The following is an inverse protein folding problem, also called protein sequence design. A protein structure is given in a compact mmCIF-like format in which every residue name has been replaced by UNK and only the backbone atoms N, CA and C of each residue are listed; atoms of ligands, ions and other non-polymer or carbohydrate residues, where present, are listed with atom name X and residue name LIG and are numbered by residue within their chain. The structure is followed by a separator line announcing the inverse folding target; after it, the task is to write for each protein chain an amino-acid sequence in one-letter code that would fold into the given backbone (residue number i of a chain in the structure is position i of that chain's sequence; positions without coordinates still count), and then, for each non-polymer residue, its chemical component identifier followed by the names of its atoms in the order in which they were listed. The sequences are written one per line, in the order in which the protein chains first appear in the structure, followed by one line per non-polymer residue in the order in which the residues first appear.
data_IF_138616515598
#
_entry.id   IF_138616515598
#
_cell.length_a   1.000
_cell.length_b   1.000
_cell.length_c   1.000
_cell.angle_alpha   90.00
_cell.angle_beta   90.00
_cell.angle_gamma   90.00
#
_symmetry.space_group_name_H-M   'P 1'
#
loop_
_entity.id
_entity.type
_entity.pdbx_description
1 polymer ?
#
# COMPACT_ATOMS: atom_id res chain seq x y z
N UNK A 1 7.14 7.71 -23.91
CA UNK A 1 6.32 6.57 -22.88
C UNK A 1 5.14 6.91 -22.72
N UNK A 2 4.01 6.32 -22.90
CA UNK A 2 2.52 7.10 -22.65
C UNK A 2 1.96 5.67 -21.93
N UNK A 3 1.76 6.54 -20.66
CA UNK A 3 1.22 5.76 -19.51
C UNK A 3 -0.24 5.43 -19.04
N UNK A 4 -1.27 4.76 -18.90
CA UNK A 4 -2.60 4.78 -18.61
C UNK A 4 -3.20 4.66 -17.00
N UNK A 5 -3.65 4.93 -16.56
CA UNK A 5 -4.25 4.20 -15.34
C UNK A 5 -5.69 3.69 -15.09
N UNK A 6 -5.47 2.98 -14.31
CA UNK A 6 -6.81 1.55 -14.83
C UNK A 6 -7.05 1.02 -12.95
N UNK A 7 -8.27 1.04 -12.80
CA UNK A 7 -8.64 -0.07 -11.65
C UNK A 7 -7.74 -1.44 -11.82
N UNK A 8 -7.30 -1.36 -10.49
CA UNK A 8 -6.78 -2.62 -10.22
C UNK A 8 -7.02 -4.09 -10.65
N UNK A 9 -7.25 -5.22 -10.90
CA UNK A 9 -7.91 -6.56 -11.33
C UNK A 9 -7.57 -7.05 -10.00
N UNK A 10 -7.98 -8.21 -9.69
CA UNK A 10 -7.92 -9.74 -8.48
C UNK A 10 -6.80 -10.33 -9.41
N UNK A 11 -6.31 -10.68 -10.21
CA UNK A 11 -4.94 -10.56 -11.09
C UNK A 11 -3.81 -10.46 -10.31
N UNK A 12 -3.78 -8.60 -10.50
CA UNK A 12 -3.17 -7.79 -10.76
C UNK A 12 -2.63 -7.67 -9.28
N UNK A 13 -3.04 -8.50 -8.30
CA UNK A 13 -2.77 -8.18 -7.00
C UNK A 13 -1.31 -8.26 -6.49
N UNK A 14 -0.74 -9.30 -6.67
CA UNK A 14 1.11 -9.97 -6.98
C UNK A 14 1.61 -9.01 -6.99
N UNK A 15 1.41 -8.73 -8.50
CA UNK A 15 2.62 -7.30 -8.97
C UNK A 15 2.51 -6.42 -8.27
N UNK A 16 1.05 -5.42 -8.39
CA UNK A 16 1.09 -4.32 -7.65
C UNK A 16 1.64 -4.12 -6.11
N UNK A 17 1.21 -5.59 -5.58
CA UNK A 17 2.17 -5.05 -4.25
C UNK A 17 3.58 -5.40 -4.36
N UNK A 18 4.56 -6.15 -4.93
CA UNK A 18 5.24 -6.21 -5.46
C UNK A 18 6.69 -4.83 -5.66
N UNK A 19 5.90 -3.81 -6.53
CA UNK A 19 6.23 -3.09 -6.63
C UNK A 19 6.08 -1.96 -5.20
N UNK A 20 4.69 -2.03 -4.91
CA UNK A 20 4.59 -1.31 -3.69
C UNK A 20 5.70 -1.31 -2.59
N UNK A 21 5.78 -3.33 -1.94
CA UNK A 21 6.88 -3.26 -1.66
C UNK A 21 8.61 -2.51 -1.99
N UNK A 22 8.68 -2.84 -3.28
CA UNK A 22 10.27 -2.29 -3.69
C UNK A 22 10.29 -1.05 -3.81
N UNK A 23 9.14 -0.21 -4.10
CA UNK A 23 8.86 1.29 -3.74
C UNK A 23 9.34 1.48 -2.53
N UNK A 24 8.48 1.10 -0.99
CA UNK A 24 9.30 1.41 -0.01
C UNK A 24 10.50 1.01 0.65
N UNK A 25 11.14 -0.15 -0.38
CA UNK A 25 12.68 -0.57 0.30
C UNK A 25 13.32 0.58 0.06
N UNK A 26 13.01 1.22 -1.21
CA UNK A 26 13.49 1.83 -2.15
C UNK A 26 13.85 3.44 -1.06
N UNK A 27 13.00 3.60 -0.27
CA UNK A 27 13.19 5.02 0.65
C UNK A 27 14.03 4.56 2.10
N UNK A 28 14.38 5.21 3.05
CA UNK A 28 14.92 4.84 4.44
C UNK A 28 13.52 4.66 4.97
N UNK A 29 12.88 5.22 5.21
CA UNK A 29 11.45 5.67 6.28
C UNK A 29 10.96 4.36 5.56
N UNK A 30 10.66 4.06 4.28
CA UNK A 30 9.31 3.29 4.24
C UNK A 30 10.34 1.73 4.70
N UNK A 31 12.01 1.51 4.38
CA UNK A 31 12.41 0.25 4.64
C UNK A 31 12.14 -0.10 5.84
N UNK A 32 12.11 0.72 6.53
CA UNK A 32 11.99 0.80 8.26
C UNK A 32 10.56 0.83 8.98
N UNK A 33 9.38 1.54 8.28
CA UNK A 33 8.51 0.53 7.94
C UNK A 33 7.71 -0.82 7.67
N UNK A 34 8.69 -0.70 6.66
CA UNK A 34 8.48 -2.60 6.24
C UNK A 34 8.87 -3.62 7.25
N UNK A 35 9.76 -3.12 7.94
CA UNK A 35 10.70 -4.14 8.58
C UNK A 35 9.74 -4.07 10.14
N UNK A 36 9.32 -3.18 10.15
CA UNK A 36 8.42 -3.46 11.73
C UNK A 36 6.88 -3.64 11.01
N UNK A 37 6.43 -3.53 10.19
CA UNK A 37 4.87 -4.11 9.67
C UNK A 37 5.03 -5.50 9.31
N UNK A 38 5.94 -6.02 8.79
CA UNK A 38 6.23 -7.56 8.06
C UNK A 38 7.21 -7.89 8.22
N UNK A 39 7.95 -8.03 10.17
CA UNK A 39 9.52 -8.71 10.64
C UNK A 39 9.33 -10.16 10.14
N UNK A 40 10.08 -10.04 8.87
CA UNK A 40 10.47 -11.10 7.75
C UNK A 40 10.95 -11.20 6.54
N UNK A 41 11.32 -11.69 5.33
CA UNK A 41 11.30 -11.85 4.02
C UNK A 41 10.67 -11.87 3.28
N UNK A 42 10.69 -10.36 3.25
CA UNK A 42 9.60 -9.78 1.71
C UNK A 42 9.55 -10.38 0.70
N UNK A 43 10.41 -11.21 0.47
CA UNK A 43 10.89 -11.75 -1.12
C UNK A 43 10.38 -13.84 -0.50
N UNK A 44 9.66 -13.58 0.70
CA UNK A 44 9.58 -15.27 0.65
C UNK A 44 8.22 -15.32 -0.34
N UNK A 45 8.16 -16.65 -0.81
CA UNK A 45 6.92 -16.86 -1.66
C UNK A 45 5.61 -17.34 -0.87
N UNK A 46 5.71 -18.23 0.19
CA UNK A 46 4.71 -18.15 1.68
C UNK A 46 4.05 -16.95 1.74
N UNK A 47 4.76 -15.31 1.95
CA UNK A 47 4.70 -14.15 2.52
C UNK A 47 3.73 -13.70 1.66
N UNK A 48 4.55 -13.44 0.10
CA UNK A 48 3.86 -13.22 -0.90
C UNK A 48 2.53 -13.51 -1.31
N UNK A 49 2.27 -15.07 -1.03
CA UNK A 49 0.90 -15.67 -1.63
C UNK A 49 0.06 -15.08 -0.57
N UNK A 50 0.21 -15.25 1.07
CA UNK A 50 -0.55 -14.87 2.23
C UNK A 50 -0.94 -13.46 2.40
N UNK A 51 0.15 -12.37 2.10
CA UNK A 51 -0.09 -11.16 1.56
C UNK A 51 -1.31 -11.17 0.08
N UNK A 52 -1.43 -11.60 -0.72
CA UNK A 52 -2.04 -11.36 -1.87
C UNK A 52 -3.42 -11.63 -1.32
N UNK A 53 -3.53 -13.27 -0.88
CA UNK A 53 -4.93 -13.42 -0.13
C UNK A 53 -5.19 -12.85 0.96
N UNK A 54 -4.85 -11.98 1.93
CA UNK A 54 -4.95 -11.00 3.07
C UNK A 54 -5.98 -9.32 2.26
N UNK A 55 -4.92 -9.53 1.23
CA UNK A 55 -5.24 -8.33 0.52
C UNK A 55 -6.96 -8.42 -0.01
N UNK A 56 -7.31 -9.22 -1.02
CA UNK A 56 -7.98 -10.02 -1.77
C UNK A 56 -9.31 -9.98 -0.26
N UNK A 57 -8.95 -10.71 0.49
CA UNK A 57 -9.92 -11.04 1.89
C UNK A 57 -10.18 -9.29 1.97
N UNK A 58 -9.39 -8.34 2.34
CA UNK A 58 -9.49 -6.72 2.47
C UNK A 58 -10.45 -6.46 1.45
N UNK A 59 -10.39 -6.37 0.08
CA UNK A 59 -11.09 -5.93 -1.06
C UNK A 59 -12.23 -6.69 -1.25
N UNK A 60 -13.00 -7.61 -1.08
CA UNK A 60 -14.22 -8.04 -0.88
C UNK A 60 -14.70 -7.32 0.73
N UNK A 61 -14.59 -6.80 1.80
CA UNK A 61 -14.94 -6.36 3.20
C UNK A 61 -14.45 -4.79 2.81
N UNK A 62 -14.01 -4.27 1.65
CA UNK A 62 -13.91 -2.65 2.16
C UNK A 62 -14.80 -1.78 1.23
N UNK A 63 -15.32 -0.77 1.92
CA UNK A 63 -15.96 -0.50 0.98
C UNK A 63 -15.70 0.88 0.68
N UNK A 64 -14.21 1.69 0.79
CA UNK A 64 -13.66 2.65 0.70
C UNK A 64 -12.26 3.04 0.42
N UNK A 65 -11.45 1.57 -0.30
CA UNK A 65 -10.33 1.67 -0.76
C UNK A 65 -10.77 1.25 -2.39
N UNK A 66 -9.98 2.24 -3.11
CA UNK A 66 -9.79 1.88 -4.65
C UNK A 66 -8.02 2.47 -4.80
N UNK A 67 -7.70 0.82 -5.55
CA UNK A 67 -6.67 0.62 -6.12
C UNK A 67 -6.73 0.64 -7.34
N UNK A 68 -5.45 1.24 -7.83
CA UNK A 68 -4.84 1.77 -9.57
C UNK A 68 -3.76 0.75 -9.61
N UNK A 69 -3.52 0.50 -10.91
CA UNK A 69 -2.65 0.69 -11.13
C UNK A 69 -2.08 1.39 -12.57
N UNK A 70 -0.68 1.55 -12.81
CA UNK A 70 -0.34 2.22 -13.90
C UNK A 70 0.46 1.49 -15.00
N UNK A 71 -0.10 1.46 -16.26
CA UNK A 71 0.14 0.12 -17.23
C UNK A 71 1.39 1.36 -18.27
N UNK A 72 2.33 1.06 -18.62
CA UNK A 72 2.93 1.35 -19.81
C UNK A 72 2.46 0.48 -21.50
N UNK A 73 1.79 1.68 -21.65
CA UNK A 73 1.03 1.13 -22.84
C UNK A 73 1.49 0.44 -24.15
N UNK A 74 3.35 0.54 -23.88
CA UNK A 74 3.60 0.33 -25.04
C UNK A 74 3.82 -1.34 -24.59
N UNK A 75 4.38 -1.68 -23.54
CA UNK A 75 4.96 -2.68 -23.24
C UNK A 75 3.30 -3.66 -22.44
N UNK A 76 2.20 -3.18 -22.04
CA UNK A 76 1.28 -3.39 -21.62
C UNK A 76 1.46 -3.95 -20.07
N UNK A 77 2.84 -3.71 -19.41
CA UNK A 77 3.44 -4.06 -18.35
C UNK A 77 2.77 -3.18 -17.26
N UNK A 78 2.63 -3.50 -15.61
CA UNK A 78 2.53 -2.60 -14.53
C UNK A 78 3.32 -2.38 -14.10
N UNK A 79 3.85 -1.12 -14.09
CA UNK A 79 5.13 -0.32 -13.69
C UNK A 79 4.64 0.64 -12.72
N UNK A 80 3.53 0.73 -12.08
CA UNK A 80 2.70 1.47 -10.57
C UNK A 80 1.80 0.74 -9.81
N UNK A 81 1.60 1.59 -8.80
CA UNK A 81 0.23 1.58 -8.21
C UNK A 81 -0.31 2.70 -7.36
N UNK A 82 -1.41 3.34 -6.96
CA UNK A 82 -1.79 3.99 -6.18
C UNK A 82 -3.16 3.68 -5.63
N UNK A 83 -3.02 3.57 -4.46
CA UNK A 83 -4.07 3.15 -3.30
C UNK A 83 -4.55 4.80 -2.38
N UNK A 84 -5.74 4.37 -2.17
CA UNK A 84 -6.60 5.56 -1.71
C UNK A 84 -8.21 5.23 -1.02
N UNK A 85 -7.88 5.94 0.46
CA UNK A 85 -9.19 5.86 0.66
C UNK A 85 -10.52 7.38 0.32
N UNK A 86 -11.81 6.63 0.21
CA UNK A 86 -12.66 7.81 0.04
C UNK A 86 -13.73 7.40 0.83
N UNK A 87 -13.75 8.04 1.41
CA UNK A 87 -14.96 8.16 2.38
C UNK A 87 -15.94 9.07 2.29
N UNK A 88 -17.10 8.77 1.80
CA UNK A 88 -17.82 8.99 1.06
C UNK A 88 -18.82 9.51 1.73
N UNK A 89 -19.40 9.03 2.69
CA UNK A 89 -20.20 8.93 3.99
C UNK A 89 -20.35 9.45 5.21
N UNK A 90 -20.23 9.83 6.07
CA UNK A 90 -20.42 10.33 7.48
C UNK A 90 -20.37 8.40 8.38
N UNK A 91 -19.30 8.54 8.86
CA UNK A 91 -19.36 7.57 9.52
C UNK A 91 -19.18 7.30 11.60
N UNK A 92 -19.92 6.22 12.16
CA UNK A 92 -19.91 6.50 13.24
C UNK A 92 -18.67 6.27 14.22
N UNK A 93 -18.63 6.32 15.36
CA UNK A 93 -17.56 5.50 16.27
C UNK A 93 -17.21 4.22 15.97
N UNK A 94 -17.93 3.50 16.39
CA UNK A 94 -17.96 2.16 15.75
C UNK A 94 -17.30 1.54 14.33
N UNK A 95 -17.24 1.88 13.22
CA UNK A 95 -17.06 2.40 12.27
C UNK A 95 -15.84 2.82 11.61
N UNK A 96 -15.11 3.51 12.91
CA UNK A 96 -13.82 3.92 12.45
C UNK A 96 -12.54 3.40 13.93
N UNK A 97 -13.25 2.34 14.51
CA UNK A 97 -12.30 1.88 15.27
C UNK A 97 -11.28 1.51 14.92
N UNK A 98 -9.94 1.62 15.83
CA UNK A 98 -8.88 0.86 15.21
C UNK A 98 -8.31 -0.08 15.41
N UNK A 99 -8.27 -0.70 14.06
CA UNK A 99 -8.49 -2.41 14.29
C UNK A 99 -7.07 -3.04 14.92
N UNK A 100 -5.90 -1.93 14.61
CA UNK A 100 -4.76 -2.22 15.30
C UNK A 100 -3.77 -3.05 13.80
N UNK A 101 -2.98 -4.14 14.53
CA UNK A 101 -2.02 -5.06 13.03
C UNK A 101 -1.96 -6.35 13.39
N UNK A 102 -3.45 -6.56 13.02
CA UNK A 102 -3.87 -7.97 13.26
C UNK A 102 -2.77 -9.57 13.16
N UNK A 103 -2.09 -8.94 12.11
CA UNK A 103 -1.43 -10.09 11.44
C UNK A 103 0.10 -10.21 12.96
N UNK A 104 0.12 -9.33 13.83
CA UNK A 104 1.54 -9.47 14.53
C UNK A 104 1.09 -9.70 15.60
N UNK A 105 1.91 -10.34 16.94
CA UNK A 105 1.69 -10.70 18.27
C UNK A 105 2.92 -9.90 19.34
N UNK A 106 2.33 -10.55 20.38
CA UNK A 106 3.53 -9.97 21.32
C UNK A 106 3.72 -8.60 21.34
N UNK A 107 5.76 -8.28 21.41
CA UNK A 107 6.00 -7.01 21.25
C UNK A 107 6.49 -6.92 20.30
N UNK A 108 6.59 -7.38 18.73
CA UNK A 108 5.97 -7.10 17.24
C UNK A 108 4.97 -5.89 16.91
N UNK A 109 3.83 -6.35 17.71
CA UNK A 109 2.64 -5.87 17.80
C UNK A 109 2.42 -4.70 18.37
N UNK A 110 3.11 -4.71 19.72
CA UNK A 110 3.23 -3.45 20.32
C UNK A 110 4.30 -2.42 19.90
N UNK A 111 5.07 -2.62 19.27
CA UNK A 111 5.98 -1.93 18.26
C UNK A 111 5.17 -1.16 17.51
N UNK A 112 4.63 -1.73 16.52
CA UNK A 112 4.19 -1.44 15.35
C UNK A 112 2.88 -0.89 15.83
N UNK A 113 1.83 -1.26 16.57
CA UNK A 113 0.94 -0.03 17.12
C UNK A 113 1.49 1.60 17.89
N UNK A 114 2.91 1.36 18.51
CA UNK A 114 3.06 2.17 19.28
C UNK A 114 3.54 3.45 17.89
N UNK A 115 3.87 3.07 16.67
CA UNK A 115 4.20 4.00 15.37
C UNK A 115 2.12 3.98 14.97
N UNK A 116 1.80 3.39 14.83
CA UNK A 116 0.62 3.16 13.42
C UNK A 116 -0.82 3.84 14.40
N UNK A 117 -0.23 3.65 16.12
CA UNK A 117 -1.75 4.30 16.71
C UNK A 117 -1.58 6.33 17.20
N UNK A 118 -0.72 6.38 16.89
CA UNK A 118 -0.41 8.37 17.19
C UNK A 118 -0.78 8.45 15.65
N UNK A 119 -0.76 8.22 14.57
CA UNK A 119 -1.13 8.11 13.19
C UNK A 119 -3.00 8.05 13.00
N UNK A 120 -3.19 7.09 13.86
CA UNK A 120 -4.45 7.25 13.79
C UNK A 120 -5.42 8.18 14.19
N UNK A 121 -5.03 8.57 15.55
CA UNK A 121 -5.39 9.24 16.43
C UNK A 121 -5.38 10.67 15.55
N UNK A 122 -4.44 11.27 14.82
CA UNK A 122 -4.13 12.05 14.53
C UNK A 122 -5.00 12.27 12.79
N UNK A 123 -5.47 11.27 12.42
CA UNK A 123 -6.49 10.87 11.50
C UNK A 123 -7.60 11.08 12.08
N UNK A 124 -8.14 10.45 13.29
CA UNK A 124 -9.55 10.55 13.98
C UNK A 124 -9.48 12.03 14.28
N UNK A 125 -9.11 12.49 14.94
CA UNK A 125 -8.74 14.09 15.30
C UNK A 125 -8.78 15.31 13.81
N UNK A 126 -8.10 15.20 13.07
CA UNK A 126 -8.41 15.98 11.67
C UNK A 126 -9.72 15.61 10.71
N UNK A 127 -10.39 14.23 10.91
CA UNK A 127 -11.36 13.92 10.26
C UNK A 127 -12.60 13.80 10.72
N UNK A 128 -12.22 12.68 11.78
CA UNK A 128 -13.25 11.98 12.36
C UNK A 128 -14.00 11.28 11.78
N UNK A 129 -15.59 11.31 11.85
CA UNK A 129 -16.73 10.78 10.94
C UNK A 129 -16.95 11.47 9.53
N UNK A 130 -16.13 12.68 9.28
CA UNK A 130 -16.08 13.34 7.77
C UNK A 130 -16.33 12.28 6.98
N UNK A 131 -16.98 13.49 5.76
CA UNK A 131 -16.32 12.55 4.30
C UNK A 131 -14.98 13.09 3.74
N UNK A 132 -13.81 12.31 3.37
CA UNK A 132 -12.65 13.13 2.81
C UNK A 132 -12.21 11.94 2.05
N UNK A 133 -11.01 12.12 1.26
CA UNK A 133 -10.59 11.49 0.11
C UNK A 133 -9.21 11.60 0.89
N UNK A 134 -8.74 10.32 1.41
CA UNK A 134 -6.55 9.93 1.85
C UNK A 134 -6.69 9.33 0.68
N UNK A 135 -5.50 10.71 0.12
CA UNK A 135 -4.86 9.73 -0.73
C UNK A 135 -3.74 8.98 0.11
N UNK A 136 -3.46 7.50 0.01
CA UNK A 136 -2.89 6.55 0.92
C UNK A 136 -1.18 6.66 0.70
N UNK A 137 -1.24 6.19 -0.81
CA UNK A 137 0.32 5.76 -1.15
C UNK A 137 -0.07 5.70 -2.49
N UNK A 138 1.16 6.13 -3.17
CA UNK A 138 1.93 6.27 -4.74
C UNK A 138 3.14 5.64 -4.61
N UNK A 139 2.96 4.76 -5.72
CA UNK A 139 4.35 4.13 -5.77
C UNK A 139 4.78 3.23 -7.33
N UNK A 140 5.87 3.64 -7.84
CA UNK A 140 6.09 3.66 -9.01
C UNK A 140 7.50 2.44 -9.32
N UNK A 141 7.92 1.88 -9.91
CA UNK A 141 9.16 1.22 -10.23
C UNK A 141 10.01 2.10 -10.45
N UNK A 142 11.20 2.28 -9.57
CA UNK A 142 12.65 2.82 -9.74
C UNK A 142 12.82 3.22 -11.11
N UNK A 143 12.85 4.77 -12.07
CA UNK A 143 13.41 3.76 -13.44
C UNK A 143 14.88 4.02 -13.22
N UNK A 144 15.19 2.97 -13.67
CA UNK A 144 16.51 2.50 -14.06
C UNK A 144 17.29 3.05 -14.92
N UNK A 145 17.65 4.45 -14.70
CA UNK A 145 18.19 5.58 -16.12
C UNK A 145 19.66 4.64 -16.33
N UNK A 146 19.41 3.34 -17.65
CA UNK A 146 20.05 2.92 -18.20
C UNK A 146 20.66 4.15 -20.07
N UNK A 147 20.74 5.53 -19.60
CA UNK A 147 21.12 5.96 -20.32
C UNK A 147 22.85 5.59 -20.94
N UNK A 148 22.73 4.91 -22.33
CA UNK A 148 23.88 4.97 -22.86
C UNK A 148 24.98 6.00 -22.43
N UNK A 149 25.84 6.23 -21.96
CA UNK A 149 27.12 6.86 -21.98
C UNK A 149 27.85 6.36 -23.25
N UNK A 150 27.19 7.49 -24.60
CA UNK A 150 28.50 7.68 -25.37
C UNK A 150 29.41 8.76 -25.42
N UNK A 151 30.01 8.82 -24.80
CA UNK A 151 31.64 9.21 -25.20
C UNK A 151 31.98 9.20 -26.39
N UNK A 152 31.73 10.15 -27.53
CA UNK A 152 33.11 10.12 -28.60
C UNK A 152 34.20 10.87 -28.70
#
# INVERSE_FOLDING_TARGET
MSLVVLPALIPDIPRIYQIYFDAFRADKMGALMLQILFPGTLDDQDFLKAHAAGTLSYWHLSDCQYTFKVVDTATGAIIGMGLGDAYLRERTVPERANHGVPWLEGEQRARAEKVLNPLWEVRERLFGGRRYISPTLTSAEPVRSRLPCHRH
#
